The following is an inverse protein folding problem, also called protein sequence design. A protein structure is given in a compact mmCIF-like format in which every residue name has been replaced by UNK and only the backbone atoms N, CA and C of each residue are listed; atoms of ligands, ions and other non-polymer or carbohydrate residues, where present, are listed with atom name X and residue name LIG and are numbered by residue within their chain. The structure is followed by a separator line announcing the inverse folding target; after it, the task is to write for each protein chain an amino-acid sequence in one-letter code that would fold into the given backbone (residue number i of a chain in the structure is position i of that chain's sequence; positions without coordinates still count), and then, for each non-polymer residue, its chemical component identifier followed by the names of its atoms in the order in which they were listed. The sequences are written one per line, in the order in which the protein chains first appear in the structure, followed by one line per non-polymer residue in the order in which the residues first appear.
data_IF_322709943857
#
_entry.id   IF_322709943857
#
_cell.length_a   1.000
_cell.length_b   1.000
_cell.length_c   1.000
_cell.angle_alpha   90.00
_cell.angle_beta   90.00
_cell.angle_gamma   90.00
#
_symmetry.space_group_name_H-M   'P 1'
#
loop_
_entity.id
_entity.type
_entity.pdbx_description
1 polymer ?
#
# COMPACT_ATOMS: atom_id res chain seq x y z
N UNK A 1 9.59 -0.53 0.92
CA UNK A 1 10.04 -1.72 2.25
C UNK A 1 10.23 -1.38 3.15
N UNK A 2 11.51 -0.62 3.07
CA UNK A 2 12.26 -0.73 4.51
C UNK A 2 11.51 0.48 5.44
N UNK A 3 10.71 1.48 4.44
CA UNK A 3 9.64 2.45 5.36
C UNK A 3 8.67 2.10 6.25
N UNK A 4 7.45 0.94 4.98
CA UNK A 4 6.42 -0.09 5.74
C UNK A 4 6.98 -0.48 6.94
N UNK A 5 8.19 -1.50 7.07
CA UNK A 5 8.84 -2.23 8.01
C UNK A 5 8.36 -1.58 9.43
N UNK A 6 9.61 0.08 9.16
CA UNK A 6 9.89 0.47 10.20
C UNK A 6 8.17 1.34 10.70
N UNK A 7 7.40 1.21 10.33
CA UNK A 7 5.72 1.65 10.72
C UNK A 7 4.71 0.51 10.84
N UNK A 8 5.70 -0.59 11.07
CA UNK A 8 4.91 -2.24 11.38
C UNK A 8 4.04 -2.18 10.21
N UNK A 9 3.59 -1.90 8.89
CA UNK A 9 3.05 -2.15 7.81
C UNK A 9 3.47 -3.43 6.89
N UNK A 10 2.80 -4.17 6.47
CA UNK A 10 2.73 -4.96 5.48
C UNK A 10 3.58 -5.24 4.38
N UNK A 11 5.30 -5.29 4.74
CA UNK A 11 5.73 -5.17 3.07
C UNK A 11 5.16 -5.74 1.69
N UNK A 12 5.14 -4.63 0.82
CA UNK A 12 4.64 -5.00 -0.55
C UNK A 12 5.60 -5.54 -1.30
N UNK A 13 5.53 -6.78 -1.43
CA UNK A 13 5.62 -8.16 -2.50
C UNK A 13 5.45 -7.80 -3.85
N UNK A 14 5.70 -7.50 -4.95
CA UNK A 14 5.05 -7.21 -6.70
C UNK A 14 5.38 -8.29 -7.62
N UNK A 15 4.89 -9.04 -7.95
CA UNK A 15 4.35 -10.42 -8.25
C UNK A 15 5.13 -9.81 -9.55
N UNK A 16 5.64 -10.61 -10.53
CA UNK A 16 6.60 -10.49 -12.05
C UNK A 16 5.69 -10.43 -12.90
N UNK A 17 4.13 -10.65 -13.00
CA UNK A 17 3.33 -10.55 -13.53
C UNK A 17 2.63 -9.50 -13.60
N UNK A 18 2.75 -8.56 -12.21
CA UNK A 18 2.29 -7.33 -11.77
C UNK A 18 3.92 -6.04 -12.08
N UNK A 19 4.59 -6.57 -12.38
CA UNK A 19 6.05 -5.40 -12.96
C UNK A 19 5.70 -4.33 -13.76
N UNK A 20 4.82 -4.74 -14.87
CA UNK A 20 4.43 -3.99 -15.89
C UNK A 20 3.93 -2.55 -15.18
N UNK A 21 3.04 -2.79 -14.48
CA UNK A 21 2.41 -1.62 -13.77
C UNK A 21 3.14 -0.82 -12.84
N UNK A 22 4.26 -1.26 -11.98
CA UNK A 22 5.60 -0.64 -11.69
C UNK A 22 6.28 0.13 -11.94
N UNK A 23 6.75 -0.39 -13.78
CA UNK A 23 7.58 0.59 -13.92
C UNK A 23 6.79 1.50 -14.99
N UNK A 24 5.60 1.18 -15.57
CA UNK A 24 4.80 1.93 -15.97
C UNK A 24 4.64 3.65 -15.30
N UNK A 25 4.39 3.62 -14.06
CA UNK A 25 4.09 4.17 -13.20
C UNK A 25 5.23 5.15 -12.34
N UNK A 26 6.87 4.15 -12.41
CA UNK A 26 7.59 5.03 -12.37
C UNK A 26 7.82 5.75 -13.16
N UNK A 27 8.23 5.33 -14.57
CA UNK A 27 8.77 6.23 -15.72
C UNK A 27 7.63 7.10 -15.90
N UNK A 28 5.97 7.26 -16.07
CA UNK A 28 5.49 8.56 -15.83
C UNK A 28 5.72 9.66 -14.92
N UNK A 29 6.02 8.79 -13.56
CA UNK A 29 6.51 10.01 -12.90
C UNK A 29 7.57 10.76 -12.81
N UNK A 30 8.58 9.82 -13.39
CA UNK A 30 9.42 10.85 -13.84
C UNK A 30 9.83 11.45 -15.03
N UNK A 31 9.52 10.97 -16.17
CA UNK A 31 9.07 12.06 -17.15
C UNK A 31 7.87 12.88 -17.47
N UNK A 32 7.00 13.05 -16.34
CA UNK A 32 5.89 13.90 -15.97
C UNK A 32 6.63 14.87 -15.02
N UNK A 33 7.74 14.54 -14.35
CA UNK A 33 8.10 15.13 -12.62
C UNK A 33 7.21 15.24 -11.76
N UNK A 34 6.16 14.16 -12.13
CA UNK A 34 5.41 14.36 -11.37
C UNK A 34 4.92 12.86 -10.54
N UNK A 35 5.64 13.10 -9.44
CA UNK A 35 5.94 12.08 -8.06
C UNK A 35 4.76 11.24 -7.75
N UNK A 36 3.34 12.50 -7.33
CA UNK A 36 1.97 11.91 -6.95
C UNK A 36 1.81 10.22 -7.95
N UNK A 37 1.93 10.31 -9.19
CA UNK A 37 1.70 9.27 -10.19
C UNK A 37 2.19 8.11 -9.62
N UNK A 38 3.44 7.79 -9.16
CA UNK A 38 3.92 6.56 -7.95
C UNK A 38 3.44 6.17 -7.35
N UNK A 39 3.12 7.41 -6.52
CA UNK A 39 2.59 7.33 -4.75
C UNK A 39 0.73 6.58 -4.87
N UNK A 40 0.19 7.28 -5.60
CA UNK A 40 -1.34 6.84 -5.93
C UNK A 40 -1.28 5.57 -6.35
N UNK A 41 -0.15 4.95 -7.48
CA UNK A 41 -0.53 3.81 -8.28
C UNK A 41 0.07 2.66 -6.82
N UNK A 42 1.30 3.25 -6.47
CA UNK A 42 1.89 2.32 -4.81
C UNK A 42 0.66 2.08 -3.87
N UNK A 43 -0.30 3.40 -3.44
CA UNK A 43 -1.02 3.17 -2.85
C UNK A 43 -2.05 2.19 -2.88
N UNK A 44 -2.82 2.16 -4.33
CA UNK A 44 -4.05 1.56 -4.78
C UNK A 44 -3.33 0.15 -4.97
N UNK A 45 -1.99 -0.39 -4.90
CA UNK A 45 -1.36 -1.84 -5.29
C UNK A 45 -1.47 -2.14 -3.60
N UNK A 46 -0.90 -1.45 -2.73
CA UNK A 46 -0.77 -1.59 -1.72
C UNK A 46 -2.43 -1.89 -1.10
N UNK A 47 -3.17 -1.43 -1.07
CA UNK A 47 -4.36 -1.66 -0.77
C UNK A 47 -5.22 -2.95 -1.25
N UNK A 48 -5.45 -3.09 -2.72
CA UNK A 48 -5.28 -4.03 -3.34
C UNK A 48 -5.09 -5.35 -2.84
N UNK A 49 -3.38 -5.27 -2.41
CA UNK A 49 -2.81 -6.61 -1.79
C UNK A 49 -3.31 -6.87 -0.10
N UNK A 50 -3.56 -5.74 0.31
CA UNK A 50 -4.09 -5.70 2.17
C UNK A 50 -5.52 -5.54 2.29
N UNK A 51 -6.51 -5.44 1.65
CA UNK A 51 -7.79 -5.19 1.43
C UNK A 51 -8.27 -6.00 2.61
N UNK A 52 -8.18 -7.25 2.59
CA UNK A 52 -8.71 -8.33 3.77
C UNK A 52 -7.60 -8.25 5.21
N UNK A 53 -6.36 -8.15 4.90
CA UNK A 53 -5.72 -7.65 6.40
C UNK A 53 -5.94 -5.80 6.54
N UNK A 54 -6.67 -5.09 6.09
CA UNK A 54 -6.80 -3.58 6.20
C UNK A 54 -8.00 -4.10 7.59
N UNK A 55 -9.21 -4.57 6.55
CA UNK A 55 -10.50 -4.50 7.19
C UNK A 55 -10.54 -5.54 8.51
N UNK A 56 -9.64 -6.38 8.77
CA UNK A 56 -9.13 -6.84 9.98
C UNK A 56 -8.58 -6.45 11.06
N UNK A 57 -7.79 -5.15 10.51
CA UNK A 57 -7.26 -4.43 11.70
C UNK A 57 -8.15 -3.60 11.73
N UNK A 58 -9.17 -2.31 10.95
CA UNK A 58 -10.23 -1.84 11.41
C UNK A 58 -11.57 -2.79 12.20
N UNK A 59 -11.89 -3.62 12.01
CA UNK A 59 -12.61 -4.13 12.92
C UNK A 59 -11.96 -4.56 14.33
N UNK A 60 -10.82 -5.11 14.11
CA UNK A 60 -10.14 -5.58 15.02
C UNK A 60 -10.32 -3.97 16.12
N UNK A 61 -9.67 -3.10 15.75
CA UNK A 61 -9.81 -1.67 16.78
C UNK A 61 -10.83 -0.95 17.15
N UNK A 62 -11.88 -0.99 16.25
CA UNK A 62 -12.72 -0.76 16.33
C UNK A 62 -13.58 -1.81 18.28
N UNK A 63 -13.08 -2.91 17.69
CA UNK A 63 -13.72 -4.07 18.85
C UNK A 63 -13.41 -2.97 20.12
N UNK A 64 -11.93 -3.19 19.69
CA UNK A 64 -10.84 -2.56 21.15
C UNK A 64 -11.05 -1.24 21.79
N UNK A 65 -11.73 -0.31 21.07
CA UNK A 65 -12.03 0.88 21.40
C UNK A 65 -13.40 1.18 22.14
N UNK A 66 -14.26 0.08 21.67
CA UNK A 66 -15.47 -0.46 22.22
C UNK A 66 -15.42 -1.16 23.64
N UNK A 67 -14.47 -1.95 23.74
CA UNK A 67 -14.33 -2.95 25.49
C UNK A 67 -13.36 -1.84 26.01
N UNK A 68 -12.72 -0.91 25.68
CA UNK A 68 -11.87 0.05 26.48
C UNK A 68 -12.45 1.45 26.81
N UNK A 69 -13.88 1.51 26.13
CA UNK A 69 -14.54 2.26 26.90
C UNK A 69 -15.54 2.21 27.82
#
# INVERSE_FOLDING_TARGET
NFVLKKYNYPMLNIPYEKRAGYYNALERAQTKNEENIFVQWFFRRYVKEYERYLEFIYKYNLFISIIHN
#
